data_IF_724168073748
#
_entry.id   IF_724168073748
#
_cell.length_a   1.000
_cell.length_b   1.000
_cell.length_c   1.000
_cell.angle_alpha   90.00
_cell.angle_beta   90.00
_cell.angle_gamma   90.00
#
_symmetry.space_group_name_H-M   'P 1'
#
loop_
_entity.id
_entity.type
_entity.pdbx_description
1 polymer ?
#
# COMPACT_ATOMS: atom_id res chain seq x y z
N UNK A 1 -5.21 29.74 6.10
CA UNK A 1 -5.40 28.50 6.19
C UNK A 1 -5.31 27.82 5.51
N UNK A 2 -3.63 26.62 5.03
CA UNK A 2 -2.90 26.18 4.53
C UNK A 2 -2.91 25.03 5.11
N UNK A 3 -4.01 23.97 5.56
CA UNK A 3 -4.24 23.18 6.18
C UNK A 3 -5.03 21.63 6.32
N UNK A 4 -5.47 21.79 4.65
CA UNK A 4 -6.58 20.61 4.34
C UNK A 4 -6.61 19.87 3.02
N UNK A 5 -5.84 20.50 1.88
CA UNK A 5 -5.75 19.57 0.69
C UNK A 5 -4.69 18.77 0.45
N UNK A 6 -3.42 18.96 1.35
CA UNK A 6 -2.07 18.65 1.41
C UNK A 6 -2.51 16.78 2.24
N UNK A 7 -3.52 16.70 2.99
CA UNK A 7 -3.82 15.30 3.83
C UNK A 7 -4.68 14.61 2.74
N UNK A 8 -5.62 14.92 2.30
CA UNK A 8 -5.75 14.13 1.34
C UNK A 8 -5.41 13.84 -0.12
N UNK A 9 -4.29 14.48 -0.79
CA UNK A 9 -3.58 13.83 -1.63
C UNK A 9 -2.41 12.87 -1.06
N UNK A 10 -2.16 13.03 0.23
CA UNK A 10 -1.78 12.15 1.15
C UNK A 10 -1.98 10.88 1.14
N UNK A 11 -3.07 11.00 1.50
CA UNK A 11 -3.69 9.58 2.18
C UNK A 11 -4.44 8.75 0.57
N UNK A 12 -4.64 9.50 -0.22
CA UNK A 12 -4.83 8.97 -1.73
C UNK A 12 -3.16 8.39 -2.26
N UNK A 13 -2.10 9.73 -1.69
CA UNK A 13 -0.85 8.64 -2.70
C UNK A 13 -0.77 7.41 -1.98
N UNK A 14 -0.64 7.27 -1.05
CA UNK A 14 -0.57 5.91 -0.03
C UNK A 14 -1.09 4.90 -0.64
N UNK A 15 -2.05 5.05 -1.47
CA UNK A 15 -2.98 3.96 -1.88
C UNK A 15 -2.74 3.50 -3.12
N UNK A 16 -1.97 4.42 -4.34
CA UNK A 16 -2.21 4.01 -5.81
C UNK A 16 -1.44 2.57 -6.13
N UNK A 17 -0.32 2.18 -5.31
CA UNK A 17 0.26 0.48 -5.91
C UNK A 17 -0.65 -0.56 -5.41
N UNK A 18 -1.25 -0.32 -3.84
CA UNK A 18 -2.25 -1.46 -3.58
C UNK A 18 -3.64 -1.38 -4.48
N UNK A 19 -3.62 -0.26 -5.24
CA UNK A 19 -5.31 -0.21 -5.34
C UNK A 19 -4.94 -0.84 -7.04
N UNK A 20 -4.06 -0.36 -7.25
CA UNK A 20 -3.21 -1.18 -9.18
C UNK A 20 -3.24 -2.33 -8.39
N UNK A 21 -2.94 -2.84 -8.02
CA UNK A 21 -2.33 -4.40 -7.95
C UNK A 21 -3.39 -5.06 -6.94
N UNK A 22 -4.26 -4.78 -6.77
CA UNK A 22 -5.23 -5.57 -6.02
C UNK A 22 -6.97 -5.35 -6.20
N UNK A 23 -7.14 -3.70 -7.19
CA UNK A 23 -8.19 -3.69 -7.62
C UNK A 23 -9.00 -3.13 -6.48
N UNK A 24 -9.37 -1.90 -7.07
CA UNK A 24 -10.69 -1.04 -6.24
C UNK A 24 -11.70 -1.84 -5.05
N UNK A 25 -12.06 -3.32 -5.59
CA UNK A 25 -12.86 -3.83 -4.66
C UNK A 25 -12.42 -4.68 -3.46
N UNK A 26 -10.91 -5.14 -3.38
CA UNK A 26 -10.60 -5.91 -2.54
C UNK A 26 -9.92 -5.35 -1.47
N UNK A 27 -10.55 -5.56 -0.04
CA UNK A 27 -10.25 -5.02 1.28
C UNK A 27 -8.80 -5.21 1.52
N UNK A 28 -7.74 -6.35 1.05
CA UNK A 28 -6.50 -6.60 0.99
C UNK A 28 -5.55 -4.92 1.26
N UNK A 29 -5.82 -4.02 -0.13
CA UNK A 29 -4.83 -2.84 0.02
C UNK A 29 -5.37 -1.81 1.39
N UNK A 30 -6.21 -1.88 1.59
CA UNK A 30 -6.56 -1.46 3.21
C UNK A 30 -6.00 -2.36 4.51
N UNK A 31 -5.73 -3.43 4.30
CA UNK A 31 -4.70 -3.88 5.61
C UNK A 31 -2.99 -3.66 4.89
N UNK A 32 -3.15 -3.39 3.73
CA UNK A 32 -1.68 -3.24 3.50
C UNK A 32 -1.01 -1.93 3.91
N UNK A 33 -2.06 -1.31 3.87
CA UNK A 33 -2.27 0.44 3.58
C UNK A 33 -2.19 1.01 5.51
N UNK A 34 -2.63 0.02 6.47
CA UNK A 34 -3.04 0.07 7.49
C UNK A 34 -1.04 -0.78 8.36
N UNK A 35 -0.47 -1.70 7.45
CA UNK A 35 0.71 -1.77 8.24
C UNK A 35 1.52 -1.10 7.64
N UNK A 36 1.73 -0.21 6.32
CA UNK A 36 2.82 0.94 6.12
C UNK A 36 2.15 1.81 6.87
N UNK A 37 1.28 2.40 7.78
CA UNK A 37 1.18 3.47 8.35
C UNK A 37 1.26 3.27 9.76
N UNK A 38 1.19 1.83 10.40
CA UNK A 38 1.26 1.66 11.99
C UNK A 38 2.69 0.61 11.82
N UNK A 39 2.86 -0.51 11.02
CA UNK A 39 4.19 -1.73 11.56
C UNK A 39 5.18 -0.98 11.15
N UNK A 40 5.36 -0.43 9.72
CA UNK A 40 6.20 -0.28 8.83
C UNK A 40 6.91 1.02 9.45
N UNK A 41 8.64 0.45 8.88
CA UNK A 41 9.42 1.20 8.98
C UNK A 41 9.44 2.88 8.75
N UNK A 42 10.06 3.93 9.42
CA UNK A 42 9.24 5.06 9.08
C UNK A 42 10.02 5.65 7.48
N UNK A 43 10.94 5.05 7.23
CA UNK A 43 11.58 5.08 5.92
C UNK A 43 10.91 4.95 4.73
N UNK A 44 10.71 3.69 4.74
CA UNK A 44 9.66 2.87 4.30
C UNK A 44 8.10 3.51 3.91
N UNK A 45 7.64 4.24 4.64
CA UNK A 45 6.47 5.10 4.59
C UNK A 45 6.75 6.82 3.62
N UNK A 46 7.88 7.16 4.19
CA UNK A 46 8.32 8.19 3.13
C UNK A 46 8.88 7.83 2.03
N UNK A 47 9.49 6.89 1.66
CA UNK A 47 9.57 6.27 0.50
C UNK A 47 8.25 6.33 -0.42
N UNK A 48 7.34 5.54 0.34
CA UNK A 48 6.11 4.87 -0.64
C UNK A 48 4.93 6.48 -0.84
N UNK A 49 5.64 7.58 0.09
CA UNK A 49 4.64 8.63 -0.11
C UNK A 49 5.21 9.01 -1.13
N UNK A 50 6.45 9.09 -1.36
CA UNK A 50 7.12 10.06 -2.27
C UNK A 50 7.37 9.28 -4.06
N UNK A 51 7.53 8.53 -3.81
CA UNK A 51 7.39 7.76 -4.89
C UNK A 51 6.55 6.04 -5.35
N UNK A 52 5.55 6.07 -4.75
CA UNK A 52 4.51 5.22 -4.69
C UNK A 52 4.00 5.61 -5.98
N UNK A 53 3.38 7.05 -6.63
CA UNK A 53 2.87 7.13 -7.56
C UNK A 53 3.56 7.23 -8.76
N UNK A 54 4.64 6.95 -9.05
CA UNK A 54 5.69 6.98 -10.31
C UNK A 54 5.99 5.76 -9.91
N UNK A 55 6.18 4.63 -9.23
CA UNK A 55 5.82 3.04 -8.95
C UNK A 55 4.76 2.44 -9.42
N UNK A 56 4.08 3.22 -9.15
CA UNK A 56 2.05 2.74 -9.83
C UNK A 56 2.06 2.86 -11.05
N UNK A 57 2.68 4.06 -11.98
CA UNK A 57 2.43 4.24 -12.99
C UNK A 57 3.31 2.98 -13.68
N UNK A 58 4.81 3.17 -13.46
CA UNK A 58 5.79 2.12 -13.79
C UNK A 58 5.33 0.73 -13.74
N UNK A 59 4.41 0.19 -13.07
CA UNK A 59 4.12 -1.05 -12.75
C UNK A 59 2.84 -1.46 -13.17
N UNK A 60 1.83 -0.59 -13.78
CA UNK A 60 0.61 -0.51 -14.62
C UNK A 60 1.17 -1.08 -15.93
N UNK A 61 2.39 -0.56 -16.38
CA UNK A 61 2.19 -0.58 -17.86
C UNK A 61 3.31 -2.73 -17.94
N UNK A 62 3.73 -3.01 -16.83
CA UNK A 62 4.14 -4.30 -16.63
C UNK A 62 4.07 -5.37 -16.02
N UNK A 63 3.48 -6.32 -16.79
CA UNK A 63 2.30 -6.91 -15.18
C UNK A 63 3.25 -8.24 -14.46
N UNK A 64 4.52 -8.23 -15.18
CA UNK A 64 5.31 -9.21 -14.06
C UNK A 64 5.21 -8.47 -13.27
N UNK A 65 5.97 -7.12 -13.17
CA UNK A 65 6.58 -6.23 -11.79
C UNK A 65 5.14 -6.33 -10.82
N UNK A 66 3.67 -6.24 -11.41
CA UNK A 66 2.65 -6.34 -11.04
C UNK A 66 2.34 -7.74 -9.72
N UNK A 67 2.75 -8.53 -10.77
CA UNK A 67 2.54 -9.63 -10.17
C UNK A 67 3.67 -9.89 -8.71
N UNK A 68 4.88 -9.57 -9.07
CA UNK A 68 6.04 -9.67 -7.90
C UNK A 68 5.43 -8.76 -6.98
N UNK A 69 4.85 -7.76 -6.85
CA UNK A 69 4.29 -6.66 -6.39
C UNK A 69 3.48 -7.41 -5.74
N UNK A 70 2.42 -7.77 -6.35
CA UNK A 70 1.13 -8.58 -5.79
C UNK A 70 1.89 -9.93 -4.50
N UNK A 71 2.35 -10.64 -5.12
CA UNK A 71 3.30 -11.51 -3.78
C UNK A 71 3.68 -11.13 -2.78
N UNK A 72 4.35 -9.84 -2.98
CA UNK A 72 5.01 -9.35 -1.81
C UNK A 72 4.02 -8.64 -0.32
N UNK A 73 3.17 -8.62 -1.10
CA UNK A 73 1.98 -7.29 -0.76
C UNK A 73 0.89 -8.74 0.11
N UNK A 74 0.87 -9.71 -0.52
CA UNK A 74 0.08 -10.86 -0.12
C UNK A 74 0.90 -11.23 1.07
N UNK A 75 2.13 -11.50 1.08
CA UNK A 75 2.79 -12.05 2.03
C UNK A 75 2.93 -10.92 3.19
N UNK A 76 2.66 -9.84 3.50
CA UNK A 76 2.71 -8.78 4.31
C UNK A 76 1.43 -9.26 4.92
N UNK A 77 0.55 -9.28 4.07
CA UNK A 77 -1.73 -9.27 4.21
C UNK A 77 -1.28 -10.33 5.36
N UNK A 78 -0.99 -11.42 4.57
CA UNK A 78 -0.92 -12.67 5.44
C UNK A 78 -0.07 -12.93 6.70
N UNK A 79 0.95 -12.32 6.70
CA UNK A 79 1.52 -12.52 8.24
C UNK A 79 0.91 -11.87 9.21
N UNK A 80 0.21 -10.29 8.57
CA UNK A 80 -0.34 -9.86 9.74
C UNK A 80 -1.95 -10.44 9.99
N UNK A 81 -2.41 -11.32 9.13
CA UNK A 81 -3.78 -11.64 9.05
C UNK A 81 -3.65 -13.33 10.16
N UNK A 82 -2.42 -13.85 9.82
CA UNK A 82 -1.97 -14.73 10.67
C UNK A 82 -1.65 -14.13 11.99
N UNK A 83 -1.09 -13.08 12.11
CA UNK A 83 -0.84 -12.33 13.43
C UNK A 83 -2.51 -12.10 14.63
N UNK A 84 -3.28 -11.55 13.78
CA UNK A 84 -4.44 -11.43 13.65
C UNK A 84 -5.59 -12.71 14.46
N UNK A 85 -5.28 -13.89 13.85
CA UNK A 85 -5.79 -15.16 14.27
C UNK A 85 -5.50 -15.65 15.03
N UNK A 86 -4.11 -15.57 15.52
CA UNK A 86 -2.86 -16.03 16.52
C UNK A 86 -3.43 -15.72 17.88
N UNK A 87 -4.35 -14.56 17.80
CA UNK A 87 -4.43 -14.21 19.51
C UNK A 87 -5.81 -13.75 19.62
N UNK A 88 -6.60 -14.77 18.71
CA UNK A 88 -7.98 -15.04 19.17
C UNK A 88 -8.03 -16.40 19.62
#
# INVERSE_FOLDING_TARGET
>A
MIGTLGSAFITAKLCWVAREVYGKGDPRWFVFRMWIKHDAPKWLNTLYSTYGEEYAKFISDKPIFKWATKKLMDFVVNKKRRKLYATV
#
